data_IF_959065758628
#
_entry.id   IF_959065758628
#
_cell.length_a   1.000
_cell.length_b   1.000
_cell.length_c   1.000
_cell.angle_alpha   90.00
_cell.angle_beta   90.00
_cell.angle_gamma   90.00
#
_symmetry.space_group_name_H-M   'P 1'
#
loop_
_entity.id
_entity.type
_entity.pdbx_description
1 polymer ?
#
# COMPACT_ATOMS: atom_id res chain seq x y z
N UNK A 1 11.90 -12.00 14.11
CA UNK A 1 10.58 -12.29 14.03
C UNK A 1 9.79 -10.69 13.05
N UNK A 2 9.07 -10.90 12.19
CA UNK A 2 8.58 -9.77 11.81
C UNK A 2 6.91 -9.77 12.55
N UNK A 3 6.86 -8.55 13.22
CA UNK A 3 5.55 -8.28 13.83
C UNK A 3 4.73 -7.12 12.60
N UNK A 4 3.63 -7.46 12.19
CA UNK A 4 2.22 -6.28 11.57
C UNK A 4 1.60 -5.35 12.91
N UNK A 5 2.00 -3.80 12.41
CA UNK A 5 1.12 -3.37 13.74
C UNK A 5 0.69 -2.14 13.20
N UNK A 6 -1.08 -1.96 13.07
CA UNK A 6 -1.86 -0.85 12.39
C UNK A 6 -1.63 0.03 13.52
N UNK A 7 -1.46 1.09 12.84
CA UNK A 7 -1.40 2.41 13.29
C UNK A 7 -2.48 3.69 12.68
N UNK A 8 -2.62 4.31 13.09
CA UNK A 8 -3.64 5.82 12.76
C UNK A 8 -3.58 6.92 13.67
N UNK A 9 -3.38 8.04 12.87
CA UNK A 9 -3.10 8.72 13.78
C UNK A 9 -1.45 9.31 13.87
N UNK A 10 -0.57 8.72 13.99
CA UNK A 10 0.79 9.05 14.05
C UNK A 10 1.87 9.60 13.01
N UNK A 11 1.39 11.20 12.92
CA UNK A 11 2.84 11.52 12.14
C UNK A 11 3.69 11.03 12.40
N UNK A 12 4.26 11.21 13.38
CA UNK A 12 5.58 11.03 13.94
C UNK A 12 6.24 9.73 13.23
N UNK A 13 5.61 8.80 12.87
CA UNK A 13 6.22 7.75 12.36
C UNK A 13 6.55 8.01 10.50
N UNK A 14 6.16 9.11 10.01
CA UNK A 14 6.40 9.35 8.63
C UNK A 14 7.31 9.13 8.65
N UNK A 15 8.87 9.93 8.89
CA UNK A 15 9.60 9.41 8.62
C UNK A 15 10.40 8.11 8.49
N UNK A 16 9.48 7.11 9.23
CA UNK A 16 10.20 5.48 9.28
C UNK A 16 9.54 5.01 7.84
N UNK A 17 8.57 5.50 7.23
CA UNK A 17 7.61 4.98 6.33
C UNK A 17 7.99 5.76 5.01
N UNK A 18 9.16 6.91 5.45
CA UNK A 18 9.97 7.37 4.13
C UNK A 18 10.95 6.62 3.89
N UNK A 19 11.67 6.23 4.78
CA UNK A 19 12.67 5.70 5.01
C UNK A 19 12.60 4.35 4.20
N UNK A 20 11.58 3.53 4.01
CA UNK A 20 10.96 2.38 3.61
C UNK A 20 10.84 3.06 1.98
N UNK A 21 10.49 4.04 1.72
CA UNK A 21 9.87 4.41 0.10
C UNK A 21 11.10 4.87 -0.14
N UNK A 22 12.27 5.45 0.16
CA UNK A 22 13.31 5.60 -0.53
C UNK A 22 14.05 4.43 -1.01
N UNK A 23 13.57 3.73 0.03
CA UNK A 23 14.82 2.26 0.02
C UNK A 23 14.45 1.30 -1.19
N UNK A 24 13.32 1.32 -1.34
CA UNK A 24 12.22 1.14 -2.37
C UNK A 24 12.36 1.53 -3.86
N UNK A 25 11.99 2.67 -3.75
CA UNK A 25 12.10 3.63 -5.57
C UNK A 25 13.19 4.41 -5.58
N UNK A 26 13.54 4.33 -7.15
CA UNK A 26 14.44 5.26 -7.16
C UNK A 26 14.21 6.85 -7.33
N UNK A 27 12.60 7.37 -6.84
CA UNK A 27 12.01 8.65 -6.75
C UNK A 27 10.84 8.38 -5.56
N UNK A 28 10.80 8.83 -4.83
CA UNK A 28 9.79 8.36 -3.85
C UNK A 28 8.51 9.10 -4.16
N UNK A 29 7.33 7.99 -4.86
CA UNK A 29 6.26 8.70 -5.00
C UNK A 29 5.29 9.54 -4.10
N UNK A 30 5.69 9.64 -2.61
CA UNK A 30 5.15 10.95 -1.94
C UNK A 30 6.81 11.38 -1.40
N UNK A 31 6.19 12.65 -0.86
CA UNK A 31 7.00 13.22 -0.05
C UNK A 31 7.10 13.25 1.89
N UNK A 32 7.90 13.29 2.14
CA UNK A 32 8.09 13.29 3.96
C UNK A 32 6.54 13.92 4.11
N UNK A 33 6.73 15.56 4.17
CA UNK A 33 5.11 15.79 4.30
C UNK A 33 4.00 15.35 3.71
N UNK A 34 3.91 14.87 2.31
CA UNK A 34 2.55 14.02 1.81
C UNK A 34 2.31 12.97 2.96
N UNK A 35 3.39 12.61 3.13
CA UNK A 35 3.26 11.66 4.50
C UNK A 35 2.58 11.92 5.66
N UNK A 36 3.17 12.75 6.22
CA UNK A 36 2.61 13.39 7.28
C UNK A 36 1.27 13.79 7.17
N UNK A 37 0.96 14.53 6.39
CA UNK A 37 -0.36 15.10 6.17
C UNK A 37 -1.40 13.71 6.13
N UNK A 38 -1.35 12.65 5.03
CA UNK A 38 -2.06 11.62 5.05
C UNK A 38 -2.12 10.48 6.35
N UNK A 39 -1.11 10.66 7.25
CA UNK A 39 -1.14 9.97 8.54
C UNK A 39 -2.21 10.82 9.66
N UNK A 40 -2.18 12.04 9.18
CA UNK A 40 -3.08 12.79 9.95
C UNK A 40 -4.65 12.45 10.21
N UNK A 41 -5.14 12.06 8.79
CA UNK A 41 -6.26 12.15 7.98
C UNK A 41 -7.21 10.62 8.94
N UNK A 42 -8.06 11.68 9.15
CA UNK A 42 -9.11 10.06 10.07
C UNK A 42 -9.47 9.17 9.67
N UNK A 43 -9.49 9.12 7.74
CA UNK A 43 -9.99 7.90 7.13
C UNK A 43 -8.89 7.41 6.50
N UNK A 44 -6.90 7.61 7.48
CA UNK A 44 -6.35 6.91 6.53
C UNK A 44 -5.73 6.00 8.14
N UNK A 45 -5.33 4.74 7.47
CA UNK A 45 -4.91 4.11 8.72
C UNK A 45 -3.15 3.29 7.98
N UNK A 46 -2.08 2.84 8.65
CA UNK A 46 -1.28 2.73 8.22
C UNK A 46 -0.73 1.10 8.87
N UNK A 47 -0.36 -0.46 7.91
CA UNK A 47 0.05 -1.12 8.92
C UNK A 47 1.14 -1.14 8.35
N UNK A 48 2.20 -1.23 9.71
CA UNK A 48 4.13 -1.40 9.78
C UNK A 48 4.47 -2.96 9.89
N UNK A 49 5.08 -3.52 8.88
CA UNK A 49 5.85 -4.51 9.20
C UNK A 49 7.23 -4.00 10.26
N UNK A 50 7.36 -4.72 11.44
CA UNK A 50 9.10 -4.46 12.02
C UNK A 50 9.72 -5.33 12.24
N UNK A 51 11.22 -5.34 11.81
CA UNK A 51 11.96 -6.38 12.07
C UNK A 51 12.69 -5.62 13.36
N UNK A 52 12.24 -6.21 14.60
CA UNK A 52 12.84 -5.50 15.76
C UNK A 52 12.41 -3.95 16.33
N UNK A 53 12.72 -2.79 16.34
CA UNK A 53 12.34 -1.48 15.89
C UNK A 53 12.36 -1.00 14.56
N UNK A 54 12.85 -1.94 13.87
CA UNK A 54 12.94 -0.88 12.41
C UNK A 54 11.68 -1.53 11.78
N UNK A 55 11.03 -0.30 11.42
CA UNK A 55 9.98 -0.45 9.91
C UNK A 55 10.75 -0.66 8.27
N UNK A 56 10.38 -2.20 8.15
CA UNK A 56 10.98 -2.90 6.77
C UNK A 56 9.99 -2.60 5.95
N UNK A 57 8.36 -2.67 5.93
CA UNK A 57 7.65 -2.39 5.07
C UNK A 57 6.29 -1.69 5.52
N UNK A 58 5.63 -1.31 4.54
CA UNK A 58 3.93 -0.44 5.11
C UNK A 58 3.22 -0.81 4.04
N UNK A 59 2.03 -0.95 4.39
CA UNK A 59 1.03 -0.85 3.82
C UNK A 59 0.23 0.85 4.02
N UNK A 60 -0.61 1.43 3.15
CA UNK A 60 -1.42 2.70 3.23
C UNK A 60 -2.19 2.60 2.86
N UNK A 61 -3.71 3.10 3.72
CA UNK A 61 -5.10 2.39 3.14
C UNK A 61 -6.11 3.54 4.09
N UNK A 62 -6.33 4.03 2.75
CA UNK A 62 -7.93 4.95 3.28
C UNK A 62 -9.12 4.08 3.14
N UNK A 63 -9.90 4.20 3.80
CA UNK A 63 -11.18 3.21 4.17
C UNK A 63 -12.59 4.47 4.85
N UNK A 64 -13.50 4.10 3.99
CA UNK A 64 -14.51 4.21 4.95
C UNK A 64 -15.64 3.31 5.40
N UNK A 65 -17.05 3.74 5.53
CA UNK A 65 -17.74 2.55 5.57
C UNK A 65 -18.29 1.66 4.67
N UNK A 66 -17.88 2.14 3.34
CA UNK A 66 -18.16 1.49 2.32
C UNK A 66 -17.37 0.47 2.06
N UNK A 67 -16.21 1.49 1.73
CA UNK A 67 -14.91 0.19 0.80
C UNK A 67 -13.58 0.93 1.98
N UNK A 68 -12.43 0.23 1.12
CA UNK A 68 -11.10 0.57 1.56
C UNK A 68 -10.34 0.56 -0.10
N UNK A 69 -9.91 1.60 0.04
CA UNK A 69 -8.46 1.84 -0.81
C UNK A 69 -7.30 1.72 -0.64
N UNK A 70 -6.18 1.00 -0.81
CA UNK A 70 -4.50 1.05 -1.21
C UNK A 70 -4.35 1.82 -1.46
N UNK A 71 -3.40 2.49 -0.69
CA UNK A 71 -2.82 4.19 -1.23
C UNK A 71 -1.24 3.40 -1.82
N UNK A 72 -0.42 2.78 -0.85
CA UNK A 72 0.64 2.30 -1.03
C UNK A 72 0.84 1.10 -0.04
N UNK A 73 2.05 0.57 -0.80
CA UNK A 73 2.63 -0.62 -0.15
C UNK A 73 3.94 -1.11 -0.52
N UNK A 74 4.98 -1.43 0.45
CA UNK A 74 6.60 -0.93 0.23
C UNK A 74 6.84 -1.97 1.02
N UNK A 75 7.84 -3.18 0.72
CA UNK A 75 8.68 -3.89 1.04
C UNK A 75 9.99 -3.59 1.16
N UNK A 76 11.22 -3.51 2.30
CA UNK A 76 12.32 -3.35 1.64
C UNK A 76 13.14 -4.55 1.20
N UNK A 77 13.87 -4.41 0.20
CA UNK A 77 14.11 -5.63 -0.67
C UNK A 77 14.85 -6.49 0.23
N UNK A 78 15.56 -6.19 1.44
CA UNK A 78 16.33 -7.37 1.88
C UNK A 78 15.49 -8.37 2.30
N UNK A 79 14.24 -7.83 2.78
CA UNK A 79 13.04 -8.36 3.39
C UNK A 79 12.00 -8.79 2.42
N UNK A 80 11.50 -9.00 0.85
CA UNK A 80 11.08 -9.28 -0.19
C UNK A 80 11.02 -10.89 -0.28
N UNK A 81 10.39 -11.32 -0.72
CA UNK A 81 10.41 -13.33 -0.70
C UNK A 81 9.91 -14.00 0.35
N UNK A 82 9.28 -13.15 1.44
CA UNK A 82 8.94 -13.37 2.86
C UNK A 82 8.04 -13.59 2.90
N UNK A 83 6.89 -13.45 2.29
CA UNK A 83 5.41 -13.26 2.34
C UNK A 83 5.00 -11.87 3.45
N UNK A 84 5.84 -10.59 3.73
CA UNK A 84 5.52 -9.89 4.24
C UNK A 84 4.38 -9.27 3.74
N UNK A 85 4.43 -8.38 2.67
CA UNK A 85 3.35 -7.91 1.73
C UNK A 85 1.92 -8.75 1.66
N UNK A 86 2.01 -9.90 1.88
CA UNK A 86 0.97 -10.75 2.10
C UNK A 86 0.47 -10.97 3.39
N UNK A 87 1.49 -10.63 4.36
CA UNK A 87 1.03 -10.60 5.95
C UNK A 87 0.22 -9.25 5.98
N UNK A 88 0.90 -8.01 5.81
CA UNK A 88 0.45 -6.58 5.33
C UNK A 88 -0.90 -6.47 4.62
N UNK A 89 -1.23 -7.29 3.36
CA UNK A 89 -2.44 -7.14 3.18
C UNK A 89 -3.62 -8.12 3.67
N UNK A 90 -3.31 -8.98 4.38
CA UNK A 90 -4.04 -9.63 5.31
C UNK A 90 -4.73 -8.50 6.18
N UNK A 91 -4.10 -7.59 6.88
CA UNK A 91 -4.48 -6.37 7.09
C UNK A 91 -6.33 -5.62 6.91
N UNK A 92 -6.24 -5.86 5.98
CA UNK A 92 -7.28 -5.39 4.73
C UNK A 92 -8.56 -5.94 5.31
N UNK A 93 -9.97 -4.87 5.36
CA UNK A 93 -11.18 -5.52 5.66
C UNK A 93 -11.57 -6.58 4.84
N UNK A 94 -12.18 -7.76 5.01
CA UNK A 94 -13.33 -8.40 4.72
C UNK A 94 -14.45 -8.29 4.09
N UNK A 95 -15.00 -7.82 4.51
CA UNK A 95 -16.32 -7.32 4.67
C UNK A 95 -16.66 -5.83 3.97
N UNK A 96 -16.01 -5.55 3.17
CA UNK A 96 -15.77 -4.26 2.19
C UNK A 96 -15.17 -4.63 0.35
N UNK A 97 -15.40 -4.08 -0.44
CA UNK A 97 -14.34 -4.00 -1.31
C UNK A 97 -13.12 -3.33 -1.15
N UNK A 98 -12.30 -3.40 -1.96
CA UNK A 98 -11.14 -3.13 -1.70
C UNK A 98 -10.39 -2.64 -3.21
N UNK A 99 -10.20 -1.35 -3.45
CA UNK A 99 -9.66 -0.42 -4.61
C UNK A 99 -8.31 -0.44 -4.56
N UNK A 100 -7.70 -0.66 -5.64
CA UNK A 100 -6.11 0.32 -5.45
C UNK A 100 -6.00 0.50 -7.13
N UNK A 101 -4.91 1.38 -7.49
CA UNK A 101 -4.26 1.50 -8.87
C UNK A 101 -2.97 1.18 -8.68
N UNK A 102 -2.43 0.93 -10.13
CA UNK A 102 -1.48 0.30 -10.15
C UNK A 102 -1.02 0.80 -11.53
N UNK A 103 0.32 1.63 -11.82
CA UNK A 103 1.08 1.36 -13.12
C UNK A 103 0.94 0.57 -14.26
N UNK A 104 0.55 0.69 -15.29
CA UNK A 104 0.19 -0.46 -16.49
C UNK A 104 1.70 -1.22 -16.35
N UNK A 105 2.39 -0.47 -16.62
CA UNK A 105 3.38 -1.41 -16.47
C UNK A 105 4.53 -1.91 -15.36
N UNK A 106 4.10 -1.92 -14.42
CA UNK A 106 3.96 -2.82 -13.38
C UNK A 106 3.16 -3.84 -13.39
N UNK A 107 4.04 -4.99 -14.31
CA UNK A 107 3.69 -6.29 -14.26
C UNK A 107 3.78 -7.13 -12.46
N UNK A 108 5.09 -6.84 -12.00
CA UNK A 108 5.22 -7.15 -10.83
C UNK A 108 4.61 -7.43 -9.91
N UNK A 109 4.12 -5.93 -9.79
CA UNK A 109 3.10 -5.40 -8.71
C UNK A 109 1.36 -6.02 -8.89
N UNK A 110 0.95 -5.69 -9.99
CA UNK A 110 -0.25 -6.85 -10.69
C UNK A 110 -0.02 -8.26 -10.50
N UNK A 111 0.61 -8.86 -10.88
CA UNK A 111 0.78 -10.32 -10.54
C UNK A 111 0.39 -10.49 -9.02
N UNK A 112 1.52 -9.84 -7.50
CA UNK A 112 0.77 -9.63 -6.29
C UNK A 112 -0.34 -9.51 -6.62
N UNK A 113 -0.88 -8.48 -6.88
CA UNK A 113 -2.62 -8.48 -6.80
C UNK A 113 -3.50 -9.19 -6.72
N UNK A 114 -2.91 -9.51 -8.11
CA UNK A 114 -3.98 -11.04 -8.32
C UNK A 114 -3.73 -12.27 -7.89
N UNK A 115 -3.10 -12.33 -7.09
CA UNK A 115 -2.58 -13.27 -5.69
C UNK A 115 -3.14 -13.24 -4.63
N UNK A 116 -3.29 -11.79 -4.35
CA UNK A 116 -4.54 -11.01 -3.17
C UNK A 116 -5.60 -11.29 -3.44
N UNK A 117 -6.20 -11.87 -4.68
CA UNK A 117 -7.34 -11.85 -5.17
C UNK A 117 -7.96 -10.43 -5.72
N UNK A 118 -7.30 -9.73 -5.94
CA UNK A 118 -7.59 -8.25 -7.11
C UNK A 118 -7.94 -8.31 -8.54
N UNK A 119 -8.85 -7.91 -8.99
CA UNK A 119 -8.99 -8.15 -10.66
C UNK A 119 -8.91 -6.87 -11.32
N UNK A 120 -8.26 -6.76 -12.45
CA UNK A 120 -8.37 -5.37 -13.48
C UNK A 120 -10.05 -5.16 -13.96
N UNK A 121 -10.26 -4.47 -13.56
CA UNK A 121 -11.94 -3.74 -13.77
C UNK A 121 -11.94 -2.81 -14.99
N UNK A 122 -10.95 -1.58 -14.73
CA UNK A 122 -10.65 -0.85 -15.32
C UNK A 122 -9.22 0.65 -16.09
N UNK A 123 -9.36 1.08 -16.62
CA UNK A 123 -7.71 1.58 -17.41
C UNK A 123 -8.37 2.94 -17.36
N UNK A 124 -7.21 4.15 -16.48
CA UNK A 124 -7.54 5.10 -17.01
C UNK A 124 -6.18 5.62 -17.74
N UNK A 125 -6.33 6.55 -18.80
CA UNK A 125 -5.30 6.88 -19.45
C UNK A 125 -4.17 8.05 -18.53
N UNK A 126 -3.16 8.18 -19.05
CA UNK A 126 -2.57 9.29 -18.62
C UNK A 126 -2.45 9.37 -16.87
N UNK A 127 -2.87 8.95 -15.96
CA UNK A 127 -3.34 9.07 -15.07
C UNK A 127 -1.82 9.01 -13.86
N UNK A 128 -0.85 8.69 -14.28
CA UNK A 128 0.67 8.89 -13.87
C UNK A 128 1.60 9.95 -14.45
N UNK A 129 2.27 10.56 -13.82
CA UNK A 129 3.26 11.22 -14.51
C UNK A 129 4.43 10.96 -14.16
N UNK A 130 5.55 11.61 -15.50
CA UNK A 130 7.31 11.30 -14.60
C UNK A 130 7.41 9.56 -14.84
N UNK A 131 7.74 8.81 -15.32
CA UNK A 131 6.94 9.28 -16.96
C UNK A 131 4.74 9.57 -17.06
N UNK A 132 4.74 9.76 -17.79
CA UNK A 132 3.32 9.51 -18.50
C UNK A 132 2.69 8.19 -18.54
N UNK A 133 1.53 7.47 -17.93
CA UNK A 133 1.63 6.16 -18.03
C UNK A 133 0.05 6.13 -17.19
N UNK A 134 -0.43 4.72 -18.22
CA UNK A 134 -2.15 4.57 -17.56
C UNK A 134 -2.35 3.92 -16.60
N UNK A 135 -2.75 3.62 -15.94
CA UNK A 135 -3.28 3.22 -14.45
C UNK A 135 -3.76 2.13 -14.75
N UNK A 136 -3.90 1.09 -14.15
CA UNK A 136 -4.77 -0.64 -13.90
C UNK A 136 -5.62 0.09 -12.57
N UNK A 137 -6.87 -0.32 -12.67
CA UNK A 137 -7.81 0.01 -11.43
C UNK A 137 -8.07 -1.52 -11.46
N UNK A 138 -7.77 -1.71 -9.81
CA UNK A 138 -8.06 -3.34 -9.69
C UNK A 138 -8.68 -3.52 -8.36
N UNK A 139 -9.89 -4.25 -8.43
CA UNK A 139 -10.38 -4.49 -7.25
C UNK A 139 -10.78 -5.80 -6.48
N UNK A 140 -11.13 -5.90 -5.20
CA UNK A 140 -11.47 -7.27 -4.70
C UNK A 140 -12.83 -6.99 -4.34
N UNK A 141 -13.90 -8.08 -4.31
CA UNK A 141 -14.46 -8.22 -3.84
C UNK A 141 -14.87 -8.97 -2.32
N UNK A 142 -16.43 -8.16 -1.62
CA UNK A 142 -16.66 -8.63 -0.26
C UNK A 142 -16.53 -9.91 -0.41
N UNK A 143 -15.57 -10.52 0.81
CA UNK A 143 -15.61 -12.22 1.05
C UNK A 143 -16.26 -12.78 1.51
N UNK A 144 -17.63 -13.12 0.99
CA UNK A 144 -18.40 -13.65 2.36
C UNK A 144 -18.50 -14.88 2.79
N UNK A 145 -17.28 -15.56 2.54
CA UNK A 145 -17.39 -16.68 2.95
C UNK A 145 -16.12 -17.51 3.76
#
# INVERSE_FOLDING_TARGET
MIDIKRIQRQPDLAQAIYAVMIAVYPVSPWTLEQIQADLAQDQTWYALAYDGAEVIGFLAVQENIFEAEVLQIAVKGAYQGQGIASALFAQLPTDKEIFLEVRKSNQRAQAFYKKERMAAIAERKAYYHNPVENAIIMKREIDEG
#
